data_IF_108573472099
#
_entry.id   IF_108573472099
#
_cell.length_a   1.000
_cell.length_b   1.000
_cell.length_c   1.000
_cell.angle_alpha   90.00
_cell.angle_beta   90.00
_cell.angle_gamma   90.00
#
_symmetry.space_group_name_H-M   'P 1'
#
loop_
_entity.id
_entity.type
_entity.pdbx_description
1 polymer ?
#
# COMPACT_ATOMS: atom_id res chain seq x y z
N UNK A 1 11.91 13.41 5.50
CA UNK A 1 13.58 13.25 4.84
C UNK A 1 13.75 11.28 4.53
N UNK A 2 13.46 10.61 5.39
CA UNK A 2 13.66 8.70 4.95
C UNK A 2 12.61 8.36 4.38
N UNK A 3 11.43 9.36 3.93
CA UNK A 3 9.85 8.60 3.01
C UNK A 3 10.38 8.75 1.62
N UNK A 4 10.99 9.91 1.63
CA UNK A 4 11.80 10.31 -0.32
C UNK A 4 11.95 9.29 -0.79
N UNK A 5 12.74 9.17 0.34
CA UNK A 5 14.79 8.16 -0.05
C UNK A 5 13.74 6.95 -0.73
N UNK A 6 13.18 6.35 0.52
CA UNK A 6 12.44 5.04 -0.01
C UNK A 6 11.49 4.78 -1.25
N UNK A 7 10.48 6.22 -1.82
CA UNK A 7 10.52 6.18 -3.61
C UNK A 7 11.59 6.32 -4.08
N UNK A 8 12.87 7.02 -3.76
CA UNK A 8 13.75 7.51 -4.94
C UNK A 8 14.35 6.31 -5.18
N UNK A 9 14.76 5.26 -3.53
CA UNK A 9 15.16 3.68 -4.02
C UNK A 9 14.38 3.00 -5.14
N UNK A 10 13.26 3.26 -4.44
CA UNK A 10 11.77 2.16 -5.42
C UNK A 10 12.13 2.84 -6.87
N UNK A 11 12.06 3.54 -7.50
CA UNK A 11 12.17 4.06 -8.61
C UNK A 11 13.81 3.33 -9.64
N UNK A 12 14.65 3.35 -8.55
CA UNK A 12 15.85 2.57 -9.11
C UNK A 12 16.08 1.01 -9.18
N UNK A 13 15.14 0.53 -8.60
CA UNK A 13 15.03 -1.12 -8.18
C UNK A 13 14.50 -1.47 -9.67
N UNK A 14 15.37 -2.18 -10.06
CA UNK A 14 15.38 -3.11 -11.66
C UNK A 14 14.97 -4.51 -11.45
N UNK A 15 14.79 -4.84 -10.25
CA UNK A 15 15.20 -6.61 -10.01
C UNK A 15 13.54 -6.80 -9.14
N UNK A 16 13.08 -7.60 -9.26
CA UNK A 16 11.61 -8.16 -8.50
C UNK A 16 11.52 -7.80 -7.91
N UNK A 17 10.19 -7.12 -7.05
CA UNK A 17 9.61 -6.44 -5.90
C UNK A 17 9.21 -7.57 -4.91
N UNK A 18 9.74 -6.92 -3.42
CA UNK A 18 9.20 -8.14 -2.24
C UNK A 18 8.28 -7.96 -1.67
N UNK A 19 7.56 -8.80 -0.90
CA UNK A 19 6.66 -8.43 -0.10
C UNK A 19 7.33 -7.08 0.76
N UNK A 20 9.02 -7.42 1.77
CA UNK A 20 8.78 -6.22 2.66
C UNK A 20 8.49 -4.61 1.95
N UNK A 21 9.32 -5.01 0.36
CA UNK A 21 9.53 -3.62 -0.60
C UNK A 21 7.85 -3.00 -0.67
N UNK A 22 7.11 -3.49 -1.11
CA UNK A 22 5.44 -3.16 -1.22
C UNK A 22 5.06 -2.58 0.26
N UNK A 23 5.29 -3.04 1.10
CA UNK A 23 5.10 -2.67 2.62
C UNK A 23 5.59 -1.11 2.62
N UNK A 24 7.07 -1.21 2.63
CA UNK A 24 7.83 -0.06 2.72
C UNK A 24 7.32 1.07 2.48
N UNK A 25 7.15 0.75 0.29
CA UNK A 25 6.89 1.83 -0.43
C UNK A 25 4.96 2.73 -0.07
N UNK A 26 4.02 1.59 0.58
CA UNK A 26 2.95 1.74 0.80
C UNK A 26 2.81 2.88 2.04
N UNK A 27 3.39 2.62 2.78
CA UNK A 27 4.02 3.32 4.14
C UNK A 27 4.42 4.74 3.82
N UNK A 28 5.02 4.69 3.19
CA UNK A 28 6.45 5.70 2.62
C UNK A 28 5.20 6.98 1.98
N UNK A 29 4.19 6.28 0.94
CA UNK A 29 3.44 6.65 0.13
C UNK A 29 2.49 7.43 1.62
N UNK A 30 1.62 6.82 1.97
CA UNK A 30 0.81 7.25 2.96
C UNK A 30 1.45 8.25 4.09
N UNK A 31 2.57 8.32 3.95
CA UNK A 31 3.28 9.44 5.06
C UNK A 31 3.43 10.70 4.24
N UNK A 32 3.95 10.56 3.02
CA UNK A 32 4.35 11.77 2.56
C UNK A 32 2.61 12.59 1.82
N UNK A 33 1.53 11.63 1.58
CA UNK A 33 0.38 11.97 1.60
C UNK A 33 0.48 13.23 0.56
N UNK A 34 1.20 12.91 -0.50
CA UNK A 34 1.23 14.13 -1.93
C UNK A 34 1.10 13.53 -3.18
N UNK A 35 0.67 13.81 -4.63
CA UNK A 35 0.28 13.67 -5.66
C UNK A 35 1.75 12.51 -6.48
N UNK A 36 2.65 12.91 -6.09
CA UNK A 36 3.78 12.08 -6.45
C UNK A 36 3.70 10.25 -5.61
N UNK A 37 3.62 10.66 -4.75
CA UNK A 37 3.49 9.48 -3.77
C UNK A 37 2.05 8.76 -3.96
N UNK A 38 1.05 9.00 -4.71
CA UNK A 38 0.33 8.60 -5.15
C UNK A 38 -0.24 7.68 -5.90
N UNK A 39 0.72 8.63 -7.26
CA UNK A 39 1.23 8.20 -8.17
C UNK A 39 2.09 6.94 -8.33
N UNK A 40 3.09 6.85 -7.38
CA UNK A 40 3.90 5.63 -7.10
C UNK A 40 3.15 4.43 -6.50
N UNK A 41 2.27 5.05 -5.84
CA UNK A 41 1.09 4.10 -5.08
C UNK A 41 -0.14 2.88 -5.57
N UNK A 42 -0.42 4.44 -6.67
CA UNK A 42 -1.20 3.52 -7.93
C UNK A 42 -0.54 2.78 -8.56
N UNK A 43 0.81 2.73 -9.26
CA UNK A 43 1.66 1.98 -10.13
C UNK A 43 2.20 0.59 -9.15
N UNK A 44 2.31 1.07 -8.28
CA UNK A 44 2.86 -0.07 -7.09
C UNK A 44 1.60 -1.09 -6.91
N UNK A 45 0.43 -0.75 -6.75
CA UNK A 45 -0.76 -1.41 -6.87
C UNK A 45 -0.85 -2.45 -8.05
N UNK A 46 -0.71 -1.65 -8.99
CA UNK A 46 -1.00 -2.37 -10.48
C UNK A 46 -0.17 -3.57 -10.50
N UNK A 47 0.74 -3.46 -10.25
CA UNK A 47 2.47 -4.29 -10.48
C UNK A 47 1.95 -5.69 -9.21
N UNK A 48 1.03 -5.10 -8.11
CA UNK A 48 0.71 -6.29 -7.09
C UNK A 48 0.04 -7.59 -7.80
N UNK A 49 0.50 -8.70 -7.12
CA UNK A 49 0.53 -10.01 -7.66
C UNK A 49 -0.68 -10.31 -7.07
N UNK A 50 -2.12 -11.30 -8.11
CA UNK A 50 -2.84 -11.43 -7.54
C UNK A 50 -3.07 -12.07 -6.13
N UNK A 51 -1.82 -12.98 -5.91
CA UNK A 51 -2.17 -14.03 -4.94
C UNK A 51 -1.42 -12.73 -3.94
N UNK A 52 -1.21 -11.48 -3.76
CA UNK A 52 -0.61 -11.03 -2.94
C UNK A 52 -1.84 -10.50 -1.73
N UNK A 53 -3.36 -10.24 -2.26
CA UNK A 53 -3.97 -10.26 -1.61
C UNK A 53 -4.49 -11.06 -0.71
N UNK A 54 -4.17 -12.39 -0.31
CA UNK A 54 -3.61 -13.05 0.92
C UNK A 54 -2.87 -12.89 1.73
N UNK A 55 -1.74 -11.44 1.68
CA UNK A 55 -0.79 -11.60 2.38
C UNK A 55 -1.37 -10.03 3.37
N UNK A 56 -1.99 -10.65 4.55
CA UNK A 56 -2.93 -9.42 5.35
C UNK A 56 -2.13 -7.81 5.52
N UNK A 57 -0.96 -8.33 5.62
CA UNK A 57 0.28 -6.59 5.88
C UNK A 57 0.48 -6.32 4.51
N UNK A 58 0.26 -6.43 3.76
CA UNK A 58 0.31 -6.07 2.60
C UNK A 58 -0.44 -5.61 1.90
N UNK A 59 -1.83 -5.85 1.66
CA UNK A 59 -2.87 -5.88 1.65
C UNK A 59 -3.59 -4.41 2.53
N UNK A 60 -2.90 -4.62 3.89
CA UNK A 60 -3.39 -3.78 5.02
C UNK A 60 -2.60 -2.23 4.71
N UNK A 61 -1.24 -2.65 4.47
CA UNK A 61 -0.20 -1.28 3.77
C UNK A 61 -1.10 -0.40 3.15
N UNK A 62 -1.62 -1.75 1.89
CA UNK A 62 -2.18 -1.06 0.82
C UNK A 62 -3.59 0.05 1.33
N UNK A 63 -4.44 -0.44 1.86
CA UNK A 63 -5.98 0.42 2.61
C UNK A 63 -5.26 1.56 3.10
N UNK A 64 -3.82 1.00 4.11
CA UNK A 64 -3.66 2.63 4.92
C UNK A 64 -3.67 3.84 4.34
N UNK A 65 -2.65 3.23 2.98
CA UNK A 65 -2.46 4.16 1.83
C UNK A 65 -3.43 4.70 1.13
N UNK A 66 -4.13 3.68 0.61
CA UNK A 66 -5.55 4.51 -0.01
C UNK A 66 -6.36 5.23 1.09
N UNK A 67 -6.53 4.92 2.19
CA UNK A 67 -7.41 5.59 2.76
C UNK A 67 -6.43 7.16 3.31
N UNK A 68 -5.59 7.30 3.19
CA UNK A 68 -4.88 8.56 3.72
C UNK A 68 -4.96 9.52 2.25
N UNK A 69 -5.05 8.72 1.23
CA UNK A 69 -6.09 9.54 -0.09
C UNK A 69 -6.74 9.82 -0.20
N UNK A 70 -7.74 9.62 0.26
CA UNK A 70 -9.33 9.53 0.22
C UNK A 70 -9.82 8.63 -0.45
N UNK A 71 -9.45 7.62 -1.42
CA UNK A 71 -9.59 6.99 -1.97
C UNK A 71 -10.03 5.51 -1.13
N UNK A 72 -11.42 5.29 -0.68
CA UNK A 72 -12.21 4.39 0.18
C UNK A 72 -12.70 3.68 -0.40
N UNK A 73 -13.34 3.93 -2.05
CA UNK A 73 -13.91 2.65 -2.82
C UNK A 73 -12.74 1.87 -3.29
N UNK A 74 -11.46 2.23 -3.41
CA UNK A 74 -10.28 1.55 -4.05
C UNK A 74 -9.76 0.58 -2.46
N UNK A 75 -9.80 1.42 -1.61
CA UNK A 75 -9.64 0.66 -0.32
C UNK A 75 -10.27 -0.44 0.43
N UNK A 76 -11.40 -0.16 0.24
CA UNK A 76 -12.73 -1.20 0.25
C UNK A 76 -12.50 -2.60 -0.44
N UNK A 77 -12.29 -2.46 -2.34
CA UNK A 77 -12.20 -3.14 -3.13
C UNK A 77 -10.96 -4.43 -2.64
N UNK A 78 -10.30 -3.36 -2.15
CA UNK A 78 -9.05 -4.73 -1.64
C UNK A 78 -9.29 -5.13 -0.23
N UNK A 79 -9.67 -4.58 0.69
CA UNK A 79 -10.25 -5.19 1.58
C UNK A 79 -11.23 -5.78 1.98
N UNK A 80 -12.01 -6.41 0.97
CA UNK A 80 -12.77 -6.95 0.72
C UNK A 80 -12.10 -8.77 -0.21
N UNK A 81 -11.43 -8.31 -1.00
CA UNK A 81 -10.84 -9.09 -1.71
C UNK A 81 -9.92 -10.23 -0.68
N UNK A 82 -9.75 -9.53 0.83
CA UNK A 82 -8.62 -10.44 1.41
C UNK A 82 -9.37 -11.97 1.94
N UNK A 83 -9.05 -12.71 1.98
CA UNK A 83 -10.00 -13.81 1.99
C UNK A 83 -9.77 -14.34 3.86
N UNK A 84 -8.94 -13.99 5.03
CA UNK A 84 -9.13 -13.89 6.47
C UNK A 84 -8.96 -12.76 6.90
N UNK A 85 -9.39 -12.27 7.09
CA UNK A 85 -9.66 -10.62 8.01
C UNK A 85 -9.23 -10.79 9.02
N UNK A 86 -7.89 -9.87 9.79
CA UNK A 86 -7.94 -9.68 11.27
C UNK A 86 -8.14 -8.46 11.98
N UNK A 87 -7.97 -8.24 13.04
CA UNK A 87 -8.33 -6.62 13.81
C UNK A 87 -7.39 -5.21 12.96
N UNK A 88 -6.24 -6.07 12.50
CA UNK A 88 -5.14 -5.05 11.57
C UNK A 88 -6.22 -4.30 10.72
N UNK A 89 -6.52 -5.13 9.82
CA UNK A 89 -7.42 -4.96 8.47
C UNK A 89 -8.46 -4.53 8.51
N UNK A 90 -9.40 -4.72 9.53
CA UNK A 90 -10.40 -3.79 10.13
C UNK A 90 -9.81 -2.61 10.60
N UNK A 91 -8.96 -2.22 11.06
CA UNK A 91 -8.51 -0.99 11.94
C UNK A 91 -7.91 -0.35 10.75
N UNK A 92 -7.36 -0.88 10.05
CA UNK A 92 -7.07 -0.14 8.69
C UNK A 92 -7.78 0.78 8.03
N UNK A 93 -8.73 -0.23 7.94
CA UNK A 93 -9.95 0.16 7.06
C UNK A 93 -10.71 1.41 7.73
N UNK A 94 -11.05 1.16 8.74
CA UNK A 94 -11.66 2.69 10.11
C UNK A 94 -11.14 3.16 9.87
N UNK A 95 -9.39 3.35 10.46
CA UNK A 95 -9.09 4.18 10.89
C UNK A 95 -8.36 5.15 10.37
N UNK A 96 -7.51 4.50 9.09
CA UNK A 96 -7.20 4.72 7.70
C UNK A 96 -5.35 4.93 8.35
N UNK A 97 -4.98 4.36 9.13
CA UNK A 97 -3.49 4.18 9.90
C UNK A 97 -2.82 4.85 9.24
#
# INVERSE_FOLDING_TARGET
>A
KTFEKALDLFEQIHLGLTNVTYTIVFNACAKLCNDRAMKIGKELLAKMPENYRNHNVISTSAIGMLMKFRDVESAERIFRSIETKNIITYNAMIKGN
#
